data_IF_103445059971
#
_entry.id   IF_103445059971
#
_cell.length_a   1.000
_cell.length_b   1.000
_cell.length_c   1.000
_cell.angle_alpha   90.00
_cell.angle_beta   90.00
_cell.angle_gamma   90.00
#
_symmetry.space_group_name_H-M   'P 1'
#
loop_
_entity.id
_entity.type
_entity.pdbx_description
1 polymer ?
#
# COMPACT_ATOMS: atom_id res chain seq x y z
N UNK A 1 -26.58 -19.08 -43.85
CA UNK A 1 -25.71 -20.23 -44.53
C UNK A 1 -24.50 -20.12 -43.33
N UNK A 2 -24.36 -20.65 -41.90
CA UNK A 2 -23.20 -19.89 -41.11
C UNK A 2 -22.29 -20.99 -40.81
N UNK A 3 -21.44 -20.80 -41.68
CA UNK A 3 -20.21 -22.15 -41.75
C UNK A 3 -19.70 -22.16 -40.43
N UNK A 4 -20.35 -23.06 -38.72
CA UNK A 4 -19.51 -22.86 -37.87
C UNK A 4 -17.85 -24.34 -38.61
N UNK A 5 -17.02 -23.37 -38.30
CA UNK A 5 -16.09 -24.14 -39.07
C UNK A 5 -15.36 -24.92 -37.51
N UNK A 6 -15.99 -26.00 -37.34
CA UNK A 6 -15.58 -27.15 -35.93
C UNK A 6 -13.93 -27.34 -36.38
N UNK A 7 -12.98 -26.56 -35.70
CA UNK A 7 -11.74 -26.73 -35.64
C UNK A 7 -11.49 -27.82 -34.31
N UNK A 8 -11.84 -29.22 -33.90
CA UNK A 8 -12.42 -30.04 -33.02
C UNK A 8 -10.77 -31.33 -32.65
N UNK A 9 -10.11 -31.55 -33.88
CA UNK A 9 -9.11 -32.70 -33.13
C UNK A 9 -8.17 -31.72 -32.35
N UNK A 10 -7.21 -30.94 -32.90
CA UNK A 10 -6.26 -30.47 -31.82
C UNK A 10 -6.13 -29.71 -31.05
N UNK A 11 -7.29 -28.77 -30.68
CA UNK A 11 -8.01 -28.19 -29.68
C UNK A 11 -8.63 -29.03 -28.39
N UNK A 12 -8.00 -30.20 -28.39
CA UNK A 12 -8.65 -31.13 -27.00
C UNK A 12 -7.27 -31.35 -26.34
N UNK A 13 -5.88 -31.05 -26.52
CA UNK A 13 -4.81 -31.44 -26.33
C UNK A 13 -4.08 -30.37 -25.39
N UNK A 14 -4.21 -29.18 -26.18
CA UNK A 14 -3.72 -27.58 -26.04
C UNK A 14 -4.27 -27.67 -24.35
N UNK A 15 -5.14 -27.46 -23.62
CA UNK A 15 -5.47 -26.96 -22.34
C UNK A 15 -5.12 -28.48 -21.74
N UNK A 16 -4.44 -29.33 -22.22
CA UNK A 16 -3.77 -30.08 -21.02
C UNK A 16 -2.13 -29.53 -20.94
N UNK A 17 -1.97 -29.09 -21.77
CA UNK A 17 -0.35 -28.71 -22.10
C UNK A 17 -0.06 -27.18 -21.23
N UNK A 18 -1.23 -26.55 -21.15
CA UNK A 18 -1.31 -25.28 -20.68
C UNK A 18 -0.59 -25.18 -19.22
N UNK A 19 -1.78 -26.40 -18.49
CA UNK A 19 -1.65 -26.51 -17.17
C UNK A 19 -0.36 -27.23 -16.64
N UNK A 20 0.17 -27.62 -17.35
CA UNK A 20 1.43 -28.85 -17.28
C UNK A 20 2.67 -27.93 -16.69
N UNK A 21 2.68 -28.12 -15.42
CA UNK A 21 3.75 -27.21 -14.20
C UNK A 21 5.36 -28.70 -14.58
N UNK A 22 6.17 -27.64 -14.64
CA UNK A 22 7.37 -27.73 -14.88
C UNK A 22 7.91 -28.20 -12.93
N UNK A 23 8.93 -28.81 -12.51
CA UNK A 23 9.68 -28.95 -11.32
C UNK A 23 9.26 -27.86 -10.58
N UNK A 24 9.41 -27.00 -11.01
CA UNK A 24 9.51 -25.43 -9.92
C UNK A 24 7.86 -25.06 -9.56
N UNK A 25 6.85 -26.19 -10.03
CA UNK A 25 5.19 -25.63 -9.94
C UNK A 25 5.17 -24.55 -10.97
N UNK A 26 5.66 -24.26 -12.20
CA UNK A 26 5.24 -22.70 -12.93
C UNK A 26 4.25 -23.65 -14.51
N UNK A 27 3.92 -23.19 -15.13
CA UNK A 27 2.91 -23.63 -16.34
C UNK A 27 3.94 -22.88 -17.44
N UNK A 28 3.61 -22.92 -18.27
CA UNK A 28 4.47 -22.09 -19.50
C UNK A 28 3.66 -20.44 -19.61
N UNK A 29 3.05 -20.29 -19.22
CA UNK A 29 2.57 -18.43 -18.59
C UNK A 29 3.38 -17.67 -17.75
N UNK A 30 3.32 -18.95 -16.73
CA UNK A 30 4.23 -18.14 -15.48
C UNK A 30 5.34 -18.60 -15.71
N UNK A 31 6.02 -19.15 -16.73
CA UNK A 31 7.69 -19.53 -16.53
C UNK A 31 7.90 -18.23 -17.69
N UNK A 32 7.06 -17.96 -18.45
CA UNK A 32 7.39 -16.79 -19.67
C UNK A 32 7.56 -15.40 -18.80
N UNK A 33 6.61 -15.07 -17.94
CA UNK A 33 6.49 -13.90 -16.99
C UNK A 33 7.85 -14.42 -16.40
N UNK A 34 8.11 -15.37 -15.44
CA UNK A 34 9.55 -15.37 -14.36
C UNK A 34 10.95 -15.22 -15.36
N UNK A 35 10.80 -15.82 -16.35
CA UNK A 35 12.18 -15.45 -17.21
C UNK A 35 11.64 -14.48 -17.91
N UNK A 36 11.23 -13.19 -17.75
CA UNK A 36 10.92 -11.78 -18.73
C UNK A 36 10.74 -11.86 -20.09
N UNK A 37 10.33 -13.26 -20.66
CA UNK A 37 9.84 -13.16 -22.20
C UNK A 37 8.68 -12.67 -22.54
N UNK A 38 8.76 -11.14 -22.41
CA UNK A 38 7.12 -10.46 -23.15
C UNK A 38 6.82 -10.82 -24.20
N UNK A 39 7.25 -11.35 -25.59
CA UNK A 39 6.85 -10.96 -26.74
C UNK A 39 6.03 -12.76 -26.88
N UNK A 40 6.52 -13.87 -25.60
CA UNK A 40 6.44 -15.04 -25.53
C UNK A 40 5.00 -14.66 -24.68
N UNK A 41 4.79 -14.13 -23.48
CA UNK A 41 3.80 -14.18 -22.56
C UNK A 41 2.45 -13.46 -23.25
N UNK A 42 3.14 -12.14 -24.19
CA UNK A 42 2.09 -12.23 -24.74
C UNK A 42 0.84 -13.00 -26.39
N UNK A 43 2.22 -13.41 -26.95
CA UNK A 43 1.80 -14.49 -27.25
C UNK A 43 0.83 -15.61 -27.15
N UNK A 44 1.01 -16.38 -25.91
CA UNK A 44 0.21 -17.18 -24.77
C UNK A 44 -0.75 -16.71 -24.58
N UNK A 45 -0.96 -15.58 -23.98
CA UNK A 45 -2.02 -14.65 -23.38
C UNK A 45 -3.30 -14.63 -25.03
N UNK A 46 -3.02 -14.10 -25.74
CA UNK A 46 -3.30 -13.92 -26.85
C UNK A 46 -3.91 -15.16 -27.73
N UNK A 47 -3.19 -16.53 -28.09
CA UNK A 47 -3.50 -18.02 -28.20
C UNK A 47 -4.66 -18.60 -26.94
N UNK A 48 -4.35 -18.08 -26.01
CA UNK A 48 -5.29 -18.33 -25.13
C UNK A 48 -6.86 -17.99 -25.00
N UNK A 49 -7.18 -16.43 -25.58
CA UNK A 49 -7.90 -16.17 -26.19
C UNK A 49 -9.15 -16.66 -26.92
N UNK A 50 -10.53 -16.42 -26.25
CA UNK A 50 -11.65 -16.95 -27.02
C UNK A 50 -12.88 -15.71 -27.21
N UNK A 51 -12.97 -16.11 -28.65
CA UNK A 51 -14.09 -15.00 -29.60
C UNK A 51 -15.40 -15.28 -28.65
N UNK A 52 -16.32 -14.21 -27.93
CA UNK A 52 -17.75 -14.67 -27.38
C UNK A 52 -18.50 -14.13 -28.66
N UNK A 53 -18.42 -13.07 -29.15
CA UNK A 53 -18.83 -12.59 -30.32
C UNK A 53 -18.04 -11.43 -31.18
N UNK A 54 -18.90 -11.53 -32.23
CA UNK A 54 -18.27 -10.49 -33.57
C UNK A 54 -19.35 -10.03 -34.46
N UNK A 55 -19.74 -8.36 -34.11
CA UNK A 55 -20.22 -8.02 -35.24
C UNK A 55 -19.51 -6.91 -35.71
N UNK A 56 -19.14 -7.15 -37.07
CA UNK A 56 -18.98 -6.13 -37.67
C UNK A 56 -17.29 -5.95 -37.56
N UNK A 57 -16.73 -5.06 -36.92
CA UNK A 57 -15.43 -4.51 -36.50
C UNK A 57 -15.51 -4.58 -35.18
N UNK A 58 -16.18 -4.70 -34.46
CA UNK A 58 -16.40 -5.20 -33.30
C UNK A 58 -16.64 -6.11 -32.64
N UNK A 59 -15.83 -6.91 -31.83
CA UNK A 59 -15.57 -8.17 -31.40
C UNK A 59 -15.50 -8.11 -29.45
N UNK A 60 -16.15 -9.10 -28.81
CA UNK A 60 -16.09 -9.50 -27.55
C UNK A 60 -15.01 -10.71 -27.48
N UNK A 61 -14.02 -10.52 -26.67
CA UNK A 61 -12.78 -11.37 -26.39
C UNK A 61 -12.85 -11.66 -25.01
N UNK A 62 -12.62 -13.29 -24.67
CA UNK A 62 -12.81 -13.83 -23.42
C UNK A 62 -11.54 -14.33 -23.04
N UNK A 63 -10.49 -13.46 -21.63
CA UNK A 63 -9.59 -14.01 -21.45
C UNK A 63 -9.33 -15.05 -20.29
N UNK A 64 -9.28 -15.94 -20.35
CA UNK A 64 -9.34 -16.57 -19.19
C UNK A 64 -8.17 -16.10 -18.24
N UNK A 65 -8.55 -16.19 -16.65
CA UNK A 65 -8.04 -15.80 -15.68
C UNK A 65 -7.09 -17.01 -14.46
N UNK A 66 -7.43 -17.92 -14.74
CA UNK A 66 -7.35 -19.43 -14.19
C UNK A 66 -5.52 -19.15 -14.17
N UNK A 67 -4.26 -19.11 -14.63
CA UNK A 67 -3.42 -18.78 -14.59
C UNK A 67 -3.00 -17.27 -14.43
N UNK A 68 -3.60 -15.97 -14.77
CA UNK A 68 -3.18 -14.82 -14.72
C UNK A 68 -3.80 -14.57 -13.06
N UNK A 69 -4.91 -14.57 -12.87
CA UNK A 69 -5.45 -14.15 -11.79
C UNK A 69 -5.45 -15.21 -10.70
N UNK A 70 -5.03 -16.21 -10.06
CA UNK A 70 -5.50 -17.09 -9.14
C UNK A 70 -6.48 -16.30 -8.03
N UNK A 71 -7.51 -16.59 -7.73
CA UNK A 71 -8.15 -16.04 -6.29
C UNK A 71 -7.86 -16.64 -5.37
N UNK A 72 -7.81 -15.71 -4.31
CA UNK A 72 -7.52 -16.59 -2.88
C UNK A 72 -7.72 -17.30 -2.00
N UNK A 73 -8.59 -18.70 -2.67
CA UNK A 73 -9.04 -19.25 -2.10
C UNK A 73 -8.42 -20.63 -1.98
N UNK A 74 -7.46 -20.84 -2.61
CA UNK A 74 -6.89 -22.07 -2.36
C UNK A 74 -5.56 -22.22 -1.38
N UNK A 75 -5.39 -22.04 -0.32
CA UNK A 75 -4.56 -21.99 0.99
C UNK A 75 -3.42 -23.17 1.20
N UNK A 76 -4.41 -24.25 0.43
CA UNK A 76 -3.72 -26.14 0.76
C UNK A 76 -3.28 -26.98 0.02
N UNK A 77 -2.29 -26.25 -0.89
CA UNK A 77 -1.91 -26.98 -2.16
C UNK A 77 -0.56 -25.65 -2.82
N UNK A 78 0.81 -26.80 -2.89
CA UNK A 78 1.94 -25.60 -3.92
C UNK A 78 1.06 -24.59 -4.71
N UNK A 79 0.36 -23.78 -4.47
CA UNK A 79 -0.17 -23.18 -5.19
C UNK A 79 0.76 -22.36 -6.14
N UNK A 80 0.69 -22.69 -7.88
CA UNK A 80 1.55 -22.00 -8.89
C UNK A 80 1.08 -20.71 -9.00
N UNK A 81 2.32 -19.46 -8.47
CA UNK A 81 2.60 -18.24 -8.58
C UNK A 81 1.57 -17.81 -9.55
N UNK A 82 0.73 -16.82 -9.41
CA UNK A 82 -0.10 -15.82 -10.70
C UNK A 82 0.77 -15.30 -11.79
N UNK A 83 0.38 -15.36 -12.66
CA UNK A 83 1.49 -14.70 -13.52
C UNK A 83 1.51 -12.50 -13.13
N UNK A 84 0.42 -12.10 -12.21
CA UNK A 84 0.31 -11.17 -11.77
C UNK A 84 1.34 -11.18 -10.56
N UNK A 85 1.07 -12.36 -9.74
CA UNK A 85 2.28 -12.20 -8.51
C UNK A 85 4.07 -12.48 -9.26
N UNK A 86 4.01 -13.41 -10.36
CA UNK A 86 5.36 -12.88 -10.77
C UNK A 86 6.32 -12.04 -11.20
N UNK A 87 5.34 -11.03 -11.74
CA UNK A 87 5.27 -9.56 -12.37
C UNK A 87 5.51 -9.09 -11.38
N UNK A 88 4.60 -8.94 -10.13
CA UNK A 88 5.25 -7.98 -9.11
C UNK A 88 6.74 -8.22 -8.20
N UNK A 89 6.76 -9.76 -8.08
CA UNK A 89 7.87 -9.94 -7.70
C UNK A 89 8.92 -9.94 -8.08
N UNK A 90 9.43 -9.87 -9.70
CA UNK A 90 10.62 -9.79 -10.37
C UNK A 90 10.53 -8.30 -10.65
N UNK A 91 9.46 -7.23 -10.81
CA UNK A 91 9.22 -6.02 -11.47
C UNK A 91 9.64 -5.20 -12.92
N UNK A 92 9.55 -6.29 -13.57
CA UNK A 92 9.86 -6.54 -14.46
C UNK A 92 9.27 -5.47 -15.68
N UNK A 93 9.22 -4.60 -15.76
CA UNK A 93 8.67 -3.29 -16.41
C UNK A 93 8.06 -3.55 -18.12
N UNK A 94 9.50 -4.80 -18.52
CA UNK A 94 9.05 -5.32 -20.23
C UNK A 94 8.07 -6.41 -20.41
N UNK A 95 6.80 -6.77 -19.10
CA UNK A 95 6.18 -7.63 -19.10
C UNK A 95 4.63 -6.81 -19.36
N UNK A 96 4.58 -5.80 -19.17
CA UNK A 96 3.33 -4.60 -19.51
C UNK A 96 2.50 -5.49 -20.72
N UNK A 97 2.00 -6.24 -20.78
CA UNK A 97 1.17 -6.83 -21.81
C UNK A 97 -0.38 -5.47 -21.55
N UNK A 98 -1.00 -5.02 -22.98
CA UNK A 98 -2.52 -4.34 -22.83
C UNK A 98 -3.61 -5.25 -22.12
N UNK A 99 -3.29 -6.74 -22.33
CA UNK A 99 -4.08 -7.47 -21.30
C UNK A 99 -4.32 -7.39 -20.02
N UNK A 100 -2.77 -7.29 -19.34
CA UNK A 100 -2.29 -7.64 -18.24
C UNK A 100 -3.06 -5.64 -17.61
N UNK A 101 -2.53 -4.75 -17.90
CA UNK A 101 -2.82 -3.41 -17.78
C UNK A 101 -4.48 -3.15 -17.62
N UNK A 102 -5.35 -3.93 -18.53
CA UNK A 102 -6.85 -3.46 -18.46
C UNK A 102 -7.19 -4.25 -17.36
N UNK A 103 -6.89 -5.97 -17.11
CA UNK A 103 -7.36 -6.03 -15.84
C UNK A 103 -6.66 -5.49 -14.57
N UNK A 104 -5.51 -5.22 -14.71
CA UNK A 104 -4.83 -4.08 -13.76
C UNK A 104 -5.81 -3.26 -13.37
N UNK A 105 -6.23 -1.88 -14.45
CA UNK A 105 -7.42 -0.99 -14.37
C UNK A 105 -8.87 -1.58 -14.04
N UNK A 106 -9.19 -2.72 -14.22
CA UNK A 106 -10.30 -3.06 -13.75
C UNK A 106 -10.04 -3.08 -12.05
N UNK A 107 -9.00 -3.75 -11.80
CA UNK A 107 -9.04 -3.97 -10.23
C UNK A 107 -9.00 -2.85 -9.67
N UNK A 108 -8.16 -2.31 -10.20
CA UNK A 108 -7.67 -0.71 -9.13
C UNK A 108 -9.27 0.01 -9.20
N UNK A 109 -10.09 0.42 -10.57
CA UNK A 109 -11.21 0.90 -9.86
C UNK A 109 -12.16 0.00 -9.07
N UNK A 110 -12.62 -0.80 -9.09
CA UNK A 110 -12.75 -2.05 -7.92
C UNK A 110 -13.14 -1.59 -6.87
N UNK A 111 -11.71 -2.26 -6.52
CA UNK A 111 -11.17 -2.59 -5.43
C UNK A 111 -10.24 -1.39 -4.58
N UNK A 112 -8.70 -1.77 -5.14
CA UNK A 112 -7.63 -1.21 -4.58
C UNK A 112 -7.83 0.46 -4.59
N UNK A 113 -8.88 1.25 -5.17
CA UNK A 113 -8.80 2.54 -5.12
C UNK A 113 -9.74 2.85 -4.08
N UNK A 114 -10.64 2.03 -3.65
CA UNK A 114 -11.56 2.35 -2.33
C UNK A 114 -10.88 1.65 -1.27
N UNK A 115 -9.96 0.96 -1.38
CA UNK A 115 -8.78 0.42 -0.30
C UNK A 115 -8.10 1.73 -0.18
N UNK A 116 -7.49 2.16 -1.23
CA UNK A 116 -6.62 3.53 -0.95
C UNK A 116 -6.85 4.62 -0.10
N UNK A 117 -8.03 5.04 -1.01
CA UNK A 117 -8.86 6.16 -0.45
C UNK A 117 -9.37 5.82 1.22
N UNK A 118 -9.86 5.12 1.54
CA UNK A 118 -10.13 4.45 2.91
C UNK A 118 -8.98 4.68 3.99
N UNK A 119 -7.82 4.05 3.01
CA UNK A 119 -6.06 4.12 3.96
C UNK A 119 -5.34 5.67 4.31
N UNK A 120 -5.92 6.42 3.16
CA UNK A 120 -5.04 7.96 2.42
C UNK A 120 -6.10 8.81 3.93
N UNK A 121 -7.62 8.31 4.47
CA UNK A 121 -8.66 8.88 4.97
C UNK A 121 -7.96 8.62 6.41
N UNK A 122 -7.89 7.29 6.87
CA UNK A 122 -7.59 6.77 8.63
C UNK A 122 -6.25 7.66 8.36
N UNK A 123 -5.50 8.01 7.79
CA UNK A 123 -3.84 8.40 7.96
C UNK A 123 -3.87 9.82 7.87
N UNK A 124 -4.64 10.43 6.95
CA UNK A 124 -4.91 12.13 7.66
C UNK A 124 -5.57 12.47 8.67
N UNK A 125 -6.64 11.53 8.88
CA UNK A 125 -7.43 11.88 10.12
C UNK A 125 -6.19 11.76 11.25
N UNK A 126 -5.74 10.90 11.14
CA UNK A 126 -4.37 10.30 12.72
C UNK A 126 -3.42 11.84 12.86
N UNK A 127 -3.02 12.36 10.87
CA UNK A 127 -2.24 13.44 11.45
C UNK A 127 -2.61 14.61 11.71
N UNK A 128 -3.85 15.02 11.33
CA UNK A 128 -5.02 15.99 11.64
C UNK A 128 -5.01 15.90 13.25
N UNK A 129 -5.14 14.96 13.99
CA UNK A 129 -5.32 14.33 15.32
C UNK A 129 -3.94 14.89 16.13
N UNK A 130 -2.60 14.45 15.64
CA UNK A 130 -1.46 14.55 16.08
C UNK A 130 -1.06 16.24 15.62
N UNK A 131 -1.07 16.83 14.49
CA UNK A 131 -1.03 18.34 14.97
C UNK A 131 -2.09 19.13 15.57
N UNK A 132 -2.96 18.57 15.99
CA UNK A 132 -4.03 19.31 17.22
C UNK A 132 -3.46 18.81 18.06
N UNK A 133 -2.63 17.83 18.51
CA UNK A 133 -2.03 17.24 19.81
C UNK A 133 -0.75 18.59 20.09
N UNK A 134 -0.03 18.40 19.07
CA UNK A 134 1.19 19.15 19.38
C UNK A 134 1.25 20.72 19.08
N UNK A 135 -0.09 21.36 18.57
CA UNK A 135 -0.51 22.89 18.36
C UNK A 135 -0.95 23.32 19.87
N UNK A 136 -1.55 22.12 20.66
CA UNK A 136 -2.20 22.90 21.99
C UNK A 136 -1.78 22.27 23.04
N UNK A 137 -0.41 21.24 22.98
CA UNK A 137 1.03 21.20 23.46
C UNK A 137 1.82 22.80 23.69
N UNK A 138 2.16 23.43 22.19
CA UNK A 138 2.74 23.91 22.27
C UNK A 138 2.10 25.48 22.74
N UNK A 139 0.39 26.06 22.73
CA UNK A 139 0.37 26.61 23.23
C UNK A 139 0.59 26.84 25.08
N UNK A 140 0.52 25.56 25.78
CA UNK A 140 0.71 25.77 27.06
C UNK A 140 1.98 25.95 27.56
N UNK A 141 2.51 25.78 26.56
CA UNK A 141 4.39 25.94 26.87
C UNK A 141 4.36 27.40 26.63
N UNK A 142 3.97 28.71 26.02
CA UNK A 142 3.85 29.69 25.63
C UNK A 142 3.30 30.08 27.67
N UNK A 143 2.05 30.01 27.15
CA UNK A 143 1.32 30.35 28.54
C UNK A 143 2.24 30.74 30.21
N UNK A 144 2.53 29.49 30.16
CA UNK A 144 3.28 28.85 31.13
C UNK A 144 4.81 29.76 31.56
N UNK A 145 5.30 30.84 30.60
CA UNK A 145 6.01 31.78 30.12
C UNK A 145 5.48 32.89 30.83
N UNK A 146 3.96 33.40 30.31
CA UNK A 146 3.51 34.39 30.48
C UNK A 146 2.96 34.32 32.05
N UNK A 147 2.92 33.37 32.40
CA UNK A 147 1.83 32.91 33.24
C UNK A 147 2.61 33.61 35.34
N UNK A 148 4.08 33.92 34.76
CA UNK A 148 4.45 34.58 35.86
C UNK A 148 4.12 36.08 35.84
N UNK A 149 3.72 36.47 34.56
CA UNK A 149 3.03 38.16 34.75
C UNK A 149 1.60 38.09 34.85
N UNK A 150 0.93 37.10 34.80
CA UNK A 150 -0.62 37.03 34.61
C UNK A 150 -1.38 36.56 35.78
N UNK A 151 -1.07 37.06 37.02
CA UNK A 151 -1.84 36.70 38.33
C UNK A 151 -2.86 37.17 38.23
N UNK A 152 -3.33 37.89 37.27
CA UNK A 152 -4.59 39.10 37.18
C UNK A 152 -5.45 38.74 36.68
N UNK A 153 -5.81 37.72 35.47
CA UNK A 153 -7.15 37.45 34.85
C UNK A 153 -7.28 35.82 34.70
N UNK A 154 -8.24 36.34 35.76
CA UNK A 154 -9.57 35.13 36.47
C UNK A 154 -10.44 34.53 34.98
N UNK A 155 -9.15 33.42 34.74
CA UNK A 155 -9.56 32.81 33.43
C UNK A 155 -10.23 31.26 33.48
N UNK A 156 -11.10 31.08 33.38
CA UNK A 156 -12.52 29.86 33.11
C UNK A 156 -11.26 28.46 33.75
N UNK A 157 -11.70 28.40 34.53
CA UNK A 157 -10.89 26.86 35.30
C UNK A 157 -11.62 25.76 34.45
N UNK A 158 -12.38 25.86 34.01
CA UNK A 158 -13.19 24.76 33.25
C UNK A 158 -12.72 24.75 31.71
N UNK A 159 -12.37 26.07 31.43
CA UNK A 159 -11.86 25.90 29.82
C UNK A 159 -9.95 25.15 30.10
N UNK A 160 -9.47 25.84 30.85
CA UNK A 160 -8.04 24.94 31.22
C UNK A 160 -8.25 23.22 31.66
N UNK A 161 -9.51 23.07 32.37
CA UNK A 161 -9.48 21.51 32.90
C UNK A 161 -9.93 20.65 31.51
N UNK A 162 -10.93 21.19 30.83
CA UNK A 162 -11.20 20.62 28.99
C UNK A 162 -10.26 20.54 28.13
N UNK A 163 -9.33 21.40 28.38
CA UNK A 163 -8.04 21.46 27.42
C UNK A 163 -7.41 20.18 27.67
N UNK A 164 -6.53 20.21 29.24
CA UNK A 164 -6.09 19.16 29.63
C UNK A 164 -6.42 17.37 29.17
N UNK A 165 -7.81 17.86 29.61
CA UNK A 165 -8.14 16.38 29.55
C UNK A 165 -7.99 15.79 27.80
N UNK A 166 -8.89 16.66 27.01
CA UNK A 166 -8.56 16.99 25.81
C UNK A 166 -7.31 16.20 24.97
N UNK A 167 -5.83 17.22 25.49
CA UNK A 167 -4.49 16.97 24.79
C UNK A 167 -4.08 15.07 25.67
N UNK A 168 -4.68 15.07 26.96
CA UNK A 168 -4.47 13.86 27.28
C UNK A 168 -4.89 12.46 26.52
N UNK A 169 -5.81 12.87 26.15
CA UNK A 169 -7.09 11.65 24.90
C UNK A 169 -6.18 11.83 23.64
N UNK A 170 -5.78 12.87 23.46
CA UNK A 170 -5.01 12.93 22.12
C UNK A 170 -3.79 11.77 21.97
N UNK A 171 -2.46 12.30 23.31
CA UNK A 171 -1.50 11.64 23.50
C UNK A 171 -1.63 10.44 23.14
N UNK A 172 -2.95 10.28 24.13
CA UNK A 172 -3.53 8.32 24.34
C UNK A 172 -3.09 7.89 22.71
N UNK A 173 -4.27 8.75 22.16
CA UNK A 173 -4.75 7.96 20.64
C UNK A 173 -3.48 8.14 19.47
N UNK A 174 -2.55 9.01 19.94
CA UNK A 174 -1.59 9.19 19.16
C UNK A 174 -0.42 8.22 19.33
N UNK A 175 -0.01 8.04 20.98
CA UNK A 175 0.77 6.81 21.08
C UNK A 175 0.07 5.48 20.73
N UNK A 176 -1.15 4.99 21.10
CA UNK A 176 -1.51 3.66 20.54
C UNK A 176 -1.57 3.92 19.30
N UNK A 177 -2.13 4.57 18.77
CA UNK A 177 -1.64 4.44 16.90
C UNK A 177 -0.32 4.26 16.69
N UNK A 178 1.16 5.08 16.91
CA UNK A 178 2.42 4.38 16.59
C UNK A 178 2.78 3.01 17.33
N UNK A 179 2.02 2.45 18.19
CA UNK A 179 2.60 1.36 18.94
C UNK A 179 1.85 0.18 18.21
N UNK A 180 0.47 0.24 17.50
CA UNK A 180 -0.20 -0.28 16.69
C UNK A 180 0.58 -0.69 15.13
N UNK A 181 1.14 0.70 14.87
CA UNK A 181 1.56 0.64 13.36
C UNK A 181 3.18 -0.14 13.27
N UNK A 182 3.46 0.23 14.77
CA UNK A 182 5.13 -0.78 14.77
C UNK A 182 4.99 -1.94 14.82
N UNK A 183 3.97 -2.59 15.85
CA UNK A 183 3.82 -3.88 16.18
C UNK A 183 3.09 -4.76 14.66
N UNK A 184 2.57 -3.89 13.61
CA UNK A 184 2.31 -4.09 12.43
C UNK A 184 3.65 -4.50 11.23
N UNK A 185 4.50 -3.35 11.65
CA UNK A 185 6.03 -3.69 10.61
C UNK A 185 6.56 -4.44 10.94
N UNK A 186 6.79 -4.69 12.57
CA UNK A 186 7.32 -5.73 13.11
C UNK A 186 6.51 -6.92 12.59
N UNK A 187 6.07 -7.10 12.81
CA UNK A 187 4.90 -8.43 12.07
C UNK A 187 5.38 -8.86 10.87
N UNK A 188 5.45 -7.72 9.68
CA UNK A 188 5.59 -8.05 8.53
C UNK A 188 7.33 -8.39 8.42
N UNK A 189 8.17 -7.44 8.83
CA UNK A 189 9.81 -7.81 9.42
C UNK A 189 10.23 -9.17 9.18
N UNK A 190 9.30 -9.73 10.51
CA UNK A 190 9.34 -10.89 11.32
C UNK A 190 8.98 -12.14 9.74
N UNK A 191 8.13 -11.52 8.79
CA UNK A 191 7.35 -12.25 8.13
C UNK A 191 7.83 -13.16 7.03
N UNK A 192 8.57 -11.75 6.39
CA UNK A 192 9.38 -11.62 5.06
C UNK A 192 10.81 -11.96 5.25
N UNK A 193 11.70 -11.88 6.50
CA UNK A 193 13.02 -11.96 7.29
C UNK A 193 13.47 -10.37 6.55
N UNK A 194 14.09 -9.98 7.36
CA UNK A 194 15.08 -8.70 7.60
C UNK A 194 16.00 -8.76 6.39
N UNK A 195 16.46 -9.52 5.75
CA UNK A 195 16.99 -9.39 4.36
C UNK A 195 16.15 -8.75 3.16
N UNK A 196 15.41 -9.56 3.45
CA UNK A 196 13.70 -8.97 2.62
C UNK A 196 13.73 -7.79 2.41
N UNK A 197 13.13 -7.60 3.55
CA UNK A 197 12.35 -6.34 4.28
C UNK A 197 13.28 -5.14 3.49
N UNK A 198 14.22 -5.26 4.05
CA UNK A 198 15.20 -4.02 3.74
C UNK A 198 15.94 -3.99 2.13
N UNK A 199 15.64 -5.23 1.14
CA UNK A 199 15.90 -5.52 0.29
C UNK A 199 15.00 -5.11 -0.97
N UNK A 200 13.87 -4.46 -0.18
CA UNK A 200 12.39 -4.23 -0.98
C UNK A 200 12.76 -3.30 -2.01
N UNK A 201 12.23 -3.11 -2.94
CA UNK A 201 12.48 -1.70 -3.46
C UNK A 201 11.27 -1.27 -3.63
N UNK A 202 11.35 0.42 -4.39
CA UNK A 202 9.98 1.17 -4.72
C UNK A 202 9.02 1.51 -3.77
N UNK A 203 7.83 1.63 -4.41
CA UNK A 203 6.84 2.20 -3.55
C UNK A 203 7.13 1.70 -1.71
N UNK A 204 7.07 0.22 -1.66
CA UNK A 204 7.21 -0.51 -0.50
C UNK A 204 8.06 -0.17 0.62
N UNK A 205 9.11 0.32 -0.32
CA UNK A 205 10.38 0.90 0.63
C UNK A 205 10.36 2.28 1.16
N UNK A 206 9.70 3.22 0.64
CA UNK A 206 9.36 4.71 0.92
C UNK A 206 8.32 4.31 1.78
N UNK A 207 6.84 3.63 1.92
CA UNK A 207 6.21 3.42 2.50
C UNK A 207 6.63 3.03 4.11
N UNK A 208 7.71 2.16 4.02
CA UNK A 208 7.64 1.60 5.44
C UNK A 208 9.16 2.55 5.91
N UNK A 209 9.85 3.01 5.27
CA UNK A 209 10.60 4.41 5.56
C UNK A 209 10.22 5.04 6.70
N UNK A 210 9.31 5.86 5.70
CA UNK A 210 8.72 7.04 6.44
C UNK A 210 7.92 6.81 7.51
N UNK A 211 7.34 5.46 7.22
CA UNK A 211 6.11 4.72 8.84
C UNK A 211 7.17 4.81 9.75
N UNK A 212 8.04 4.05 9.60
CA UNK A 212 9.45 3.29 10.63
C UNK A 212 10.09 5.14 11.23
N UNK A 213 10.22 5.57 10.54
CA UNK A 213 11.02 7.32 10.84
C UNK A 213 10.09 8.49 11.59
N UNK A 214 8.51 7.98 11.28
CA UNK A 214 7.41 8.44 11.76
C UNK A 214 7.15 8.05 13.30
N UNK A 215 6.95 6.54 13.46
CA UNK A 215 7.00 6.14 14.52
C UNK A 215 7.88 6.36 15.89
N UNK A 216 9.49 5.92 15.21
CA UNK A 216 10.49 6.23 15.93
C UNK A 216 10.79 8.15 16.34
N UNK A 217 10.05 9.15 15.63
CA UNK A 217 10.22 10.30 15.88
C UNK A 217 8.93 10.45 16.96
N UNK A 218 8.07 9.33 17.35
CA UNK A 218 6.89 9.45 18.47
C UNK A 218 7.45 8.98 19.46
N UNK A 219 8.19 7.78 19.24
CA UNK A 219 8.76 7.32 20.32
C UNK A 219 9.57 8.03 21.23
N UNK A 220 10.75 8.62 20.18
CA UNK A 220 11.92 9.90 21.06
C UNK A 220 11.39 10.67 21.61
N UNK A 221 10.44 11.23 21.40
CA UNK A 221 9.26 12.51 21.50
C UNK A 221 9.08 11.99 23.11
N UNK A 222 8.54 10.68 23.52
CA UNK A 222 7.71 10.27 25.03
C UNK A 222 9.04 9.73 25.25
N UNK A 223 10.12 9.68 24.98
CA UNK A 223 11.10 9.42 25.89
C UNK A 223 12.12 10.47 26.40
N UNK A 224 12.00 11.50 25.57
CA UNK A 224 12.03 13.41 26.14
C UNK A 224 11.37 13.57 26.90
N UNK A 225 9.83 12.99 26.81
CA UNK A 225 9.22 13.81 27.61
C UNK A 225 9.18 12.95 28.74
N UNK A 226 9.80 11.80 29.48
CA UNK A 226 10.12 11.54 30.71
C UNK A 226 11.02 11.85 31.16
N UNK A 227 12.44 12.60 30.19
CA UNK A 227 13.69 13.33 30.32
C UNK A 227 13.17 14.58 30.89
N UNK A 228 11.84 15.38 30.70
CA UNK A 228 11.62 16.45 31.04
C UNK A 228 12.67 17.93 30.48
N UNK A 229 13.06 17.05 28.94
CA UNK A 229 13.77 18.34 28.30
C UNK A 229 12.64 18.80 27.43
N UNK A 230 11.84 19.69 27.08
CA UNK A 230 11.29 20.53 26.24
C UNK A 230 11.44 21.20 24.81
N UNK A 231 12.51 21.52 25.16
CA UNK A 231 13.45 21.95 23.95
C UNK A 231 14.00 21.16 22.80
N UNK A 232 14.15 20.09 23.25
CA UNK A 232 14.75 18.71 22.34
C UNK A 232 13.56 17.72 21.77
N UNK A 233 12.08 18.01 22.89
CA UNK A 233 10.92 17.19 22.73
C UNK A 233 10.24 18.20 21.13
N UNK A 234 9.90 19.50 21.37
CA UNK A 234 9.32 20.52 20.41
C UNK A 234 10.32 20.40 19.04
N UNK A 235 11.38 19.95 19.32
CA UNK A 235 12.15 19.53 17.98
C UNK A 235 11.82 18.43 17.19
N UNK A 236 11.85 17.70 17.98
CA UNK A 236 11.73 16.01 17.76
C UNK A 236 10.15 16.17 17.04
N UNK A 237 9.25 16.72 17.34
CA UNK A 237 7.92 16.69 17.00
C UNK A 237 7.86 17.39 15.74
N UNK A 238 7.98 18.49 15.87
CA UNK A 238 8.42 19.37 14.77
C UNK A 238 8.75 18.68 13.13
N UNK A 239 10.18 17.82 13.46
CA UNK A 239 10.70 16.90 12.64
C UNK A 239 9.64 16.04 12.25
N UNK A 240 9.19 15.44 12.95
CA UNK A 240 8.31 14.02 13.18
C UNK A 240 6.75 14.77 12.04
N UNK A 241 6.63 15.51 12.61
CA UNK A 241 5.63 16.57 11.62
C UNK A 241 5.53 16.48 10.45
N UNK A 242 7.24 16.88 9.77
CA UNK A 242 7.41 17.21 8.45
C UNK A 242 7.50 15.68 7.82
N UNK A 243 8.22 15.11 8.92
CA UNK A 243 7.98 13.48 7.80
C UNK A 243 6.66 12.74 7.92
N UNK A 244 5.69 13.35 8.69
CA UNK A 244 4.22 12.79 8.69
C UNK A 244 3.54 13.24 7.31
N UNK A 245 3.59 14.48 7.79
CA UNK A 245 3.18 15.08 6.01
C UNK A 245 3.81 14.69 4.88
N UNK A 246 4.95 14.19 4.66
CA UNK A 246 5.82 13.68 3.85
C UNK A 246 5.45 12.84 3.24
N UNK A 247 4.58 11.52 4.33
CA UNK A 247 3.97 10.77 4.10
C UNK A 247 2.78 10.74 3.14
N UNK A 248 2.30 11.59 2.83
CA UNK A 248 0.55 11.65 2.53
C UNK A 248 1.11 11.57 0.73
N UNK A 249 2.12 12.40 0.53
CA UNK A 249 2.58 12.25 -0.79
C UNK A 249 2.99 10.99 -1.17
N UNK A 250 2.98 9.49 -0.42
CA UNK A 250 3.16 8.51 -1.17
C UNK A 250 1.43 8.04 -1.65
N UNK A 251 0.68 8.64 -0.76
CA UNK A 251 -1.41 8.47 -1.22
C UNK A 251 -1.18 8.79 -2.97
N UNK A 252 -0.61 9.37 -3.39
CA UNK A 252 0.01 10.45 -4.72
C UNK A 252 0.62 9.63 -5.62
N UNK A 253 1.38 8.69 -5.40
CA UNK A 253 2.27 7.82 -6.37
C UNK A 253 1.22 6.87 -7.31
N UNK A 254 -0.12 6.46 -6.58
CA UNK A 254 -0.71 5.59 -7.61
C UNK A 254 -1.37 6.38 -9.16
N UNK A 255 -1.45 8.12 -9.00
CA UNK A 255 -2.31 8.60 -9.88
C UNK A 255 -0.87 8.39 -11.21
N UNK A 256 -1.93 8.59 -12.24
CA UNK A 256 -0.94 8.39 -13.06
C UNK A 256 -0.62 10.37 -13.63
N UNK A 257 -1.20 11.23 -12.86
CA UNK A 257 -0.50 12.72 -13.42
C UNK A 257 0.46 12.84 -12.52
N UNK A 258 0.51 12.25 -11.15
CA UNK A 258 1.01 12.58 -10.25
C UNK A 258 2.46 11.68 -9.50
N UNK A 259 2.01 10.32 -10.01
CA UNK A 259 3.24 9.00 -9.88
C UNK A 259 4.20 9.39 -10.58
N UNK A 260 4.90 10.28 -11.36
CA UNK A 260 5.93 10.02 -12.18
C UNK A 260 6.95 10.94 -11.93
N UNK A 261 6.32 12.10 -10.86
CA UNK A 261 7.11 12.86 -10.17
C UNK A 261 7.04 12.59 -8.66
N UNK A 262 6.88 11.55 -8.33
CA UNK A 262 6.64 11.16 -6.58
C UNK A 262 8.10 10.68 -6.87
#
# INVERSE_FOLDING_TARGET
KHKKIIITSETSELPKLWNRLNKDGLTPLTLAADLGRAKMLSWLLQERTTIQWSFGNVSCVLHPLDQLDLGFHEKNKKRSLSVLEVMVRKNNSALVDPIITSLTEKKWKHFAYRILIRRFLIAFLYLLVFLGTTILEQTRSDVKIDENVEKLATKDEHSEMIRRIVCTIGHAIVVTGAILKSAREIGEMCSMGFKNYVSTTGSIFLENLLASTFCLGIFSAQILRLAKLPEYESLVLAFTSLVGWGYMFFFTMPFRFTGPFV
#
